data_IF_086497240958
#
_entry.id   IF_086497240958
#
_cell.length_a   1.000
_cell.length_b   1.000
_cell.length_c   1.000
_cell.angle_alpha   90.00
_cell.angle_beta   90.00
_cell.angle_gamma   90.00
#
_symmetry.space_group_name_H-M   'P 1'
#
loop_
_entity.id
_entity.type
_entity.pdbx_description
1 polymer ?
#
# COMPACT_ATOMS: atom_id res chain seq x y z
N UNK A 1 16.39 9.37 -11.81
CA UNK A 1 15.67 8.18 -11.18
C UNK A 1 14.95 8.59 -10.09
N UNK A 2 13.28 8.57 -9.91
CA UNK A 2 12.46 9.22 -8.82
C UNK A 2 11.74 8.07 -7.91
N UNK A 3 11.94 7.33 -6.99
CA UNK A 3 11.02 6.57 -6.55
C UNK A 3 10.36 7.01 -5.41
N UNK A 4 9.19 6.90 -5.79
CA UNK A 4 7.70 7.36 -4.67
C UNK A 4 7.28 6.19 -3.74
N UNK A 5 7.39 6.40 -2.85
CA UNK A 5 6.55 5.57 -1.93
C UNK A 5 5.04 5.21 -1.93
N UNK A 6 4.46 4.62 -1.78
CA UNK A 6 2.91 4.61 -0.89
C UNK A 6 2.60 3.65 0.53
N UNK A 7 2.32 4.07 1.46
CA UNK A 7 1.39 3.62 2.57
C UNK A 7 0.03 3.29 1.96
N UNK A 8 0.04 1.97 2.41
CA UNK A 8 -1.13 1.37 1.65
C UNK A 8 -1.62 0.16 2.49
N UNK A 9 -3.31 -0.06 2.48
CA UNK A 9 -3.60 -1.03 3.07
C UNK A 9 -4.72 -1.68 1.80
N UNK A 10 -4.89 -1.12 0.84
CA UNK A 10 -5.73 -1.62 -0.43
C UNK A 10 -6.87 -2.50 -0.01
N UNK A 11 -7.93 -2.76 0.98
CA UNK A 11 -8.88 -3.66 1.62
C UNK A 11 -10.17 -3.40 1.23
N UNK A 12 -10.30 -3.68 -0.04
CA UNK A 12 -9.43 -4.42 -1.21
C UNK A 12 -9.37 -3.21 -2.10
N UNK A 13 -8.04 -3.14 -3.33
CA UNK A 13 -7.94 -2.48 -4.25
C UNK A 13 -9.03 -2.30 -5.10
N UNK A 14 -9.36 -0.82 -5.05
CA UNK A 14 -10.52 -0.42 -6.04
C UNK A 14 -10.10 0.89 -6.89
N UNK A 15 -11.09 1.59 -7.32
CA UNK A 15 -10.96 2.83 -8.42
C UNK A 15 -10.17 4.42 -7.98
N UNK A 16 -10.61 4.48 -6.44
CA UNK A 16 -9.39 5.32 -5.82
C UNK A 16 -8.41 5.18 -5.83
N UNK A 17 -7.67 3.81 -5.27
CA UNK A 17 -6.67 3.80 -5.02
C UNK A 17 -5.85 3.92 -6.85
N UNK A 18 -6.44 3.49 -7.88
CA UNK A 18 -5.84 3.47 -9.22
C UNK A 18 -5.88 4.86 -9.83
N UNK A 19 -6.29 5.79 -9.35
CA UNK A 19 -6.54 7.35 -9.59
C UNK A 19 -5.75 7.93 -8.66
N UNK A 20 -5.49 7.40 -7.07
CA UNK A 20 -3.81 7.90 -6.87
C UNK A 20 -2.96 7.87 -7.14
N UNK A 21 -2.67 5.84 -7.80
CA UNK A 21 -1.55 5.66 -8.20
C UNK A 21 -1.09 6.59 -9.56
N UNK A 22 -1.78 6.69 -10.29
CA UNK A 22 -2.21 7.40 -12.14
C UNK A 22 -1.58 8.70 -11.25
N UNK A 23 -2.26 9.84 -10.45
CA UNK A 23 -2.10 10.78 -10.01
C UNK A 23 -0.80 10.78 -9.67
N UNK A 24 -0.15 10.17 -8.41
CA UNK A 24 1.10 10.28 -8.09
C UNK A 24 1.95 9.74 -8.83
N UNK A 25 1.81 9.57 -10.06
CA UNK A 25 2.94 8.41 -11.14
C UNK A 25 3.44 9.74 -12.45
N UNK A 26 1.80 11.00 -12.39
CA UNK A 26 2.03 12.03 -13.08
C UNK A 26 2.83 12.82 -12.52
N UNK A 27 2.24 13.22 -11.64
CA UNK A 27 2.33 14.76 -10.57
C UNK A 27 4.34 14.60 -10.30
N UNK A 28 4.37 13.60 -9.66
CA UNK A 28 6.07 13.29 -9.36
C UNK A 28 7.00 12.56 -10.39
N UNK A 29 6.40 12.75 -11.62
CA UNK A 29 7.30 11.76 -12.74
C UNK A 29 7.75 11.11 -11.75
N UNK A 30 7.10 9.62 -11.34
CA UNK A 30 7.68 8.82 -10.62
C UNK A 30 7.91 7.92 -11.85
N UNK A 31 9.76 7.21 -11.81
CA UNK A 31 9.78 5.86 -12.60
C UNK A 31 9.42 5.00 -11.91
N UNK A 32 9.62 4.87 -10.63
CA UNK A 32 8.79 3.88 -9.85
C UNK A 32 8.09 3.87 -8.90
N UNK A 33 7.00 2.98 -8.12
CA UNK A 33 6.46 3.25 -7.34
C UNK A 33 6.76 2.35 -6.25
N UNK A 34 7.08 2.20 -5.33
CA UNK A 34 7.01 1.08 -4.26
C UNK A 34 5.80 1.18 -2.91
N UNK A 35 4.90 0.12 -2.70
CA UNK A 35 3.90 0.41 -1.61
C UNK A 35 4.43 -0.38 -0.15
N UNK A 36 4.22 -0.25 0.71
CA UNK A 36 4.48 -0.68 1.65
C UNK A 36 3.31 -1.03 2.77
N UNK A 37 3.07 -2.25 2.01
CA UNK A 37 1.13 -2.42 2.71
C UNK A 37 0.84 -3.21 3.61
N UNK A 38 -0.23 -2.87 5.14
CA UNK A 38 -0.80 -3.24 5.61
C UNK A 38 -0.82 -5.10 5.20
N UNK A 39 -0.24 -6.12 6.12
CA UNK A 39 -0.08 -7.15 6.34
C UNK A 39 -1.84 -7.74 5.86
N UNK A 40 -2.16 -9.07 6.88
CA UNK A 40 -3.68 -9.31 7.16
C UNK A 40 -4.35 -9.07 7.66
N UNK A 41 -4.14 -7.73 8.47
CA UNK A 41 -4.99 -7.06 9.36
C UNK A 41 -4.36 -5.49 9.01
N UNK A 42 -5.30 -4.35 9.41
CA UNK A 42 -5.48 -3.32 8.85
C UNK A 42 -4.77 -2.30 10.31
N UNK A 43 -4.53 -0.98 10.00
CA UNK A 43 -4.60 -0.01 10.97
C UNK A 43 -6.04 0.03 11.93
N UNK A 44 -7.34 -0.54 11.18
CA UNK A 44 -8.17 -0.66 11.95
C UNK A 44 -8.92 -1.74 13.01
N UNK A 45 -7.47 -2.74 13.28
CA UNK A 45 -7.74 -3.44 13.57
C UNK A 45 -8.55 -4.61 12.94
N UNK A 46 -9.26 -4.68 11.69
CA UNK A 46 -9.81 -5.43 10.87
C UNK A 46 -8.64 -6.37 10.22
N UNK A 47 -9.20 -7.60 10.31
CA UNK A 47 -8.79 -8.69 8.90
C UNK A 47 -9.11 -7.96 7.60
N UNK A 48 -8.03 -7.89 6.54
CA UNK A 48 -8.24 -7.71 5.26
C UNK A 48 -9.52 -8.61 4.88
N UNK A 49 -10.87 -8.05 4.03
CA UNK A 49 -10.94 -8.58 3.15
C UNK A 49 -10.73 -10.12 2.52
N UNK A 50 -9.60 -9.20 1.93
CA UNK A 50 -8.84 -10.81 1.05
C UNK A 50 -7.63 -10.40 1.69
N UNK A 51 -6.62 -11.91 1.71
CA UNK A 51 -5.26 -12.01 2.20
C UNK A 51 -3.98 -11.16 1.23
N UNK A 52 -3.22 -11.11 1.99
CA UNK A 52 -2.21 -9.86 1.48
C UNK A 52 -1.47 -10.16 0.21
N UNK A 53 -1.50 -11.43 -0.58
CA UNK A 53 -0.86 -12.40 -1.79
C UNK A 53 -1.80 -11.54 -2.64
N UNK A 54 -3.31 -11.72 -2.68
CA UNK A 54 -3.93 -11.46 -3.69
C UNK A 54 -4.38 -9.95 -3.71
N UNK A 55 -3.86 -8.80 -2.73
CA UNK A 55 -4.02 -7.88 -2.84
C UNK A 55 -2.51 -7.47 -3.26
N UNK A 56 -1.37 -7.82 -2.90
CA UNK A 56 -0.60 -7.51 -3.52
C UNK A 56 -0.21 -7.76 -5.42
N UNK A 57 -1.09 -8.91 -5.65
CA UNK A 57 -1.70 -9.31 -6.95
C UNK A 57 -1.78 -8.45 -8.14
N UNK A 58 -3.28 -7.25 -7.04
CA UNK A 58 -4.42 -6.50 -7.56
C UNK A 58 -3.54 -5.23 -7.40
N UNK A 59 -2.40 -5.20 -6.94
CA UNK A 59 -1.72 -3.88 -6.60
C UNK A 59 -0.46 -3.62 -7.68
N UNK A 60 -0.02 -4.98 -7.91
CA UNK A 60 1.11 -5.01 -9.38
C UNK A 60 0.52 -5.12 -10.33
N UNK A 61 -0.57 -5.70 -11.10
CA UNK A 61 -1.81 -5.53 -11.86
C UNK A 61 -1.93 -4.18 -11.99
N UNK A 62 -1.69 -3.23 -11.06
CA UNK A 62 -2.59 -1.85 -11.61
C UNK A 62 -0.98 -0.96 -11.51
N UNK A 63 0.11 -1.32 -11.45
CA UNK A 63 1.40 -0.75 -11.84
C UNK A 63 2.06 -0.39 -10.71
N UNK A 64 1.92 -0.94 -9.51
CA UNK A 64 2.86 -0.56 -8.84
C UNK A 64 3.92 -2.22 -8.73
N UNK A 65 5.50 -0.85 -9.01
CA UNK A 65 6.29 -2.16 -9.08
C UNK A 65 7.01 -2.92 -8.24
N UNK A 66 7.16 -2.87 -6.78
CA UNK A 66 7.07 -3.03 -5.86
C UNK A 66 6.11 -3.64 -4.53
N UNK A 67 5.96 -4.26 -3.82
CA UNK A 67 5.03 -4.60 -2.59
C UNK A 67 5.88 -4.70 -1.51
N UNK A 68 5.82 -4.34 -0.76
CA UNK A 68 6.63 -4.77 0.59
C UNK A 68 5.15 -4.76 2.04
N UNK A 69 5.79 -5.82 2.91
CA UNK A 69 4.23 -5.84 3.87
C UNK A 69 4.86 -5.02 4.91
N UNK A 70 4.45 -4.68 5.55
CA UNK A 70 4.08 -4.05 6.55
C UNK A 70 4.43 -4.74 8.15
N UNK A 71 5.31 -4.40 8.96
CA UNK A 71 4.48 -5.89 10.06
C UNK A 71 3.68 -5.62 10.63
N UNK A 72 3.17 -6.90 11.30
CA UNK A 72 1.99 -6.43 11.85
C UNK A 72 1.68 -5.63 12.99
N UNK A 73 3.43 -5.62 13.69
CA UNK A 73 3.38 -4.73 15.31
C UNK A 73 3.37 -3.49 14.78
N UNK A 74 3.41 -2.71 13.45
CA UNK A 74 3.39 -1.76 13.04
C UNK A 74 1.77 -0.97 12.32
N UNK A 75 1.32 -2.44 11.82
CA UNK A 75 0.21 -2.34 10.70
C UNK A 75 -1.32 -2.14 11.57
N UNK A 76 -1.33 -2.87 12.79
CA UNK A 76 -2.02 -2.89 13.66
C UNK A 76 -1.71 -1.80 14.69
N UNK A 77 -0.85 -0.77 14.49
CA UNK A 77 -0.55 -0.04 15.58
C UNK A 77 -1.54 1.25 15.56
N UNK A 78 -1.54 2.09 16.67
CA UNK A 78 -2.36 3.36 16.29
C UNK A 78 -1.49 4.06 15.65
N UNK A 79 -1.64 5.48 14.76
CA UNK A 79 -1.24 6.12 13.48
C UNK A 79 0.26 6.61 13.93
N UNK A 80 0.60 7.08 15.22
CA UNK A 80 2.27 7.67 15.34
C UNK A 80 3.01 6.15 14.93
N UNK A 81 2.48 5.30 15.53
CA UNK A 81 3.53 3.88 15.44
C UNK A 81 3.22 3.17 13.68
N UNK A 82 2.22 3.38 13.43
CA UNK A 82 1.63 2.66 12.06
C UNK A 82 2.49 3.70 10.77
N UNK A 83 2.73 4.79 11.44
CA UNK A 83 3.82 5.56 10.14
C UNK A 83 4.97 5.91 10.45
N UNK A 84 5.38 5.23 11.62
CA UNK A 84 7.06 5.27 12.06
C UNK A 84 7.53 3.95 11.44
N UNK A 85 6.95 3.11 11.37
CA UNK A 85 6.93 1.50 10.70
C UNK A 85 6.89 1.51 9.23
N UNK A 86 6.24 2.34 8.46
CA UNK A 86 6.21 2.57 6.94
C UNK A 86 6.49 2.74 6.50
#
# INVERSE_FOLDING_TARGET
MNIVGIVCEYNPFHLGHLYQLAHTRAELNADAIVAIMSGNFTQRGECAVIDKYYRTQMALAAGIDVVLELPAVYATAASGYFATGA
#
